data_IF_174842171584
#
_entry.id   IF_174842171584
#
_cell.length_a   1.000
_cell.length_b   1.000
_cell.length_c   1.000
_cell.angle_alpha   90.00
_cell.angle_beta   90.00
_cell.angle_gamma   90.00
#
_symmetry.space_group_name_H-M   'P 1'
#
loop_
_entity.id
_entity.type
_entity.pdbx_description
1 polymer ?
#
# COMPACT_ATOMS: atom_id res chain seq x y z
N UNK A 1 34.04 -56.09 66.77
CA UNK A 1 32.66 -56.27 66.03
C UNK A 1 32.19 -54.80 66.37
N UNK A 2 32.15 -53.54 67.08
CA UNK A 2 31.56 -52.71 67.67
C UNK A 2 32.44 -51.12 66.51
N UNK A 3 33.44 -51.32 66.31
CA UNK A 3 34.52 -50.41 65.39
C UNK A 3 34.13 -50.48 64.29
N UNK A 4 34.35 -51.59 63.41
CA UNK A 4 33.62 -51.80 62.13
C UNK A 4 32.80 -51.36 61.69
N UNK A 5 31.31 -51.98 62.53
CA UNK A 5 30.25 -51.11 62.15
C UNK A 5 30.29 -49.49 62.28
N UNK A 6 30.95 -49.18 63.18
CA UNK A 6 31.06 -47.64 62.98
C UNK A 6 31.82 -46.86 62.11
N UNK A 7 32.85 -47.61 61.55
CA UNK A 7 33.37 -46.92 60.46
C UNK A 7 32.90 -47.71 59.32
N UNK A 8 32.12 -47.99 59.02
CA UNK A 8 30.74 -48.50 58.07
C UNK A 8 29.84 -47.58 57.82
N UNK A 9 29.58 -47.21 58.85
CA UNK A 9 28.20 -46.42 59.10
C UNK A 9 28.97 -45.14 58.92
N UNK A 10 30.23 -44.36 58.96
CA UNK A 10 30.70 -43.05 58.79
C UNK A 10 31.12 -43.07 57.14
N UNK A 11 31.40 -44.10 56.47
CA UNK A 11 31.98 -44.21 55.22
C UNK A 11 30.56 -44.48 54.08
N UNK A 12 29.66 -45.04 54.92
CA UNK A 12 28.45 -45.05 54.07
C UNK A 12 27.81 -43.33 53.72
N UNK A 13 28.20 -42.52 55.30
CA UNK A 13 27.38 -41.16 55.31
C UNK A 13 28.23 -40.11 54.37
N UNK A 14 29.54 -40.42 54.18
CA UNK A 14 30.83 -39.75 53.31
C UNK A 14 30.11 -39.83 52.09
N UNK A 15 29.95 -40.96 51.82
CA UNK A 15 29.67 -41.55 49.90
C UNK A 15 28.28 -40.93 49.95
N UNK A 16 27.40 -41.10 50.58
CA UNK A 16 25.86 -40.20 50.57
C UNK A 16 25.92 -38.60 50.78
N UNK A 17 26.85 -38.35 51.52
CA UNK A 17 27.17 -36.90 51.30
C UNK A 17 27.50 -36.62 50.29
N UNK A 18 28.72 -37.10 49.67
CA UNK A 18 29.54 -36.81 48.86
C UNK A 18 28.57 -36.95 47.04
N UNK A 19 27.33 -38.16 47.36
CA UNK A 19 26.98 -37.78 46.23
C UNK A 19 25.45 -36.84 46.05
N UNK A 20 25.33 -36.57 47.30
CA UNK A 20 24.32 -35.39 47.31
C UNK A 20 25.05 -34.52 46.49
N UNK A 21 26.23 -34.00 47.17
CA UNK A 21 27.26 -32.48 46.62
C UNK A 21 27.16 -32.80 45.30
N UNK A 22 27.73 -33.90 44.46
CA UNK A 22 27.70 -34.14 43.34
C UNK A 22 26.19 -33.66 42.79
N UNK A 23 25.20 -34.28 42.91
CA UNK A 23 24.45 -33.93 42.45
C UNK A 23 23.37 -32.58 42.35
N UNK A 24 23.74 -31.99 43.66
CA UNK A 24 23.67 -30.32 44.04
C UNK A 24 24.68 -29.54 42.97
N UNK A 25 25.79 -30.30 42.52
CA UNK A 25 26.43 -29.25 41.14
C UNK A 25 25.67 -29.52 40.14
N UNK A 26 25.80 -30.80 40.01
CA UNK A 26 24.85 -30.97 38.35
C UNK A 26 23.64 -30.29 38.06
N UNK A 27 22.82 -30.10 39.27
CA UNK A 27 21.44 -29.43 39.10
C UNK A 27 22.09 -27.51 39.23
N UNK A 28 23.37 -27.26 39.99
CA UNK A 28 23.96 -25.25 39.59
C UNK A 28 24.03 -25.70 38.04
N UNK A 29 24.82 -26.41 37.34
CA UNK A 29 25.71 -26.43 36.50
C UNK A 29 24.02 -25.93 35.58
N UNK A 30 23.06 -26.85 35.74
CA UNK A 30 21.52 -26.95 34.50
C UNK A 30 20.70 -25.96 34.86
N UNK A 31 20.76 -24.90 36.33
CA UNK A 31 20.24 -24.08 36.56
C UNK A 31 20.99 -23.01 35.94
N UNK A 32 22.27 -22.67 35.72
CA UNK A 32 22.94 -22.28 34.96
C UNK A 32 22.23 -21.96 33.43
N UNK A 33 22.55 -23.26 32.76
CA UNK A 33 22.27 -23.54 31.66
C UNK A 33 21.06 -22.64 31.15
N UNK A 34 19.78 -23.05 32.23
CA UNK A 34 18.56 -22.70 31.86
C UNK A 34 18.32 -21.11 32.43
N UNK A 35 19.35 -20.47 33.32
CA UNK A 35 19.20 -19.07 33.00
C UNK A 35 19.98 -18.38 31.81
N UNK A 36 20.52 -19.22 31.34
CA UNK A 36 21.57 -18.65 30.09
C UNK A 36 20.46 -18.47 28.97
N UNK A 37 19.99 -19.72 28.43
CA UNK A 37 18.99 -20.31 27.53
C UNK A 37 17.48 -19.00 27.58
N UNK A 38 16.79 -18.87 28.80
CA UNK A 38 15.62 -18.35 28.98
C UNK A 38 16.40 -16.44 28.90
N UNK A 39 17.74 -15.77 29.28
CA UNK A 39 18.69 -14.59 28.96
C UNK A 39 18.19 -14.98 27.21
N UNK A 40 18.95 -15.93 26.73
CA UNK A 40 19.19 -15.38 25.31
C UNK A 40 17.39 -15.54 24.65
N UNK A 41 16.87 -16.34 24.98
CA UNK A 41 14.94 -16.33 24.30
C UNK A 41 14.45 -15.08 24.64
N UNK A 42 14.57 -14.49 25.71
CA UNK A 42 14.21 -13.19 26.34
C UNK A 42 14.94 -11.89 25.02
N UNK A 43 16.47 -12.09 24.86
CA UNK A 43 16.91 -11.05 23.79
C UNK A 43 16.48 -11.64 22.23
N UNK A 44 15.72 -12.54 21.95
CA UNK A 44 15.93 -12.82 20.70
C UNK A 44 14.13 -12.30 20.66
N UNK A 45 13.06 -12.48 21.02
CA UNK A 45 12.36 -12.07 21.38
C UNK A 45 11.95 -10.34 21.68
N UNK A 46 12.94 -10.15 22.21
CA UNK A 46 12.48 -8.46 22.24
C UNK A 46 13.25 -7.93 20.77
N UNK A 47 14.00 -9.12 20.44
CA UNK A 47 14.71 -8.52 18.94
C UNK A 47 13.63 -8.91 17.53
N UNK A 48 13.04 -9.63 18.19
CA UNK A 48 11.46 -10.30 16.94
C UNK A 48 10.57 -8.80 17.48
N UNK A 49 10.14 -8.73 18.17
CA UNK A 49 9.59 -7.61 18.71
C UNK A 49 9.86 -6.38 18.08
N UNK A 50 11.01 -6.03 18.56
CA UNK A 50 11.55 -4.76 17.80
C UNK A 50 11.27 -4.69 16.15
N UNK A 51 11.86 -5.83 15.73
CA UNK A 51 11.68 -5.69 14.04
C UNK A 51 9.87 -6.23 13.57
N UNK A 52 9.30 -6.54 14.68
CA UNK A 52 7.68 -6.62 14.32
C UNK A 52 7.66 -5.12 14.27
N UNK A 53 7.74 -4.33 15.29
CA UNK A 53 7.36 -3.11 15.18
C UNK A 53 7.82 -2.21 14.58
N UNK A 54 8.81 -2.20 13.90
CA UNK A 54 9.59 -2.00 12.81
C UNK A 54 8.60 -1.63 11.39
N UNK A 55 9.08 -3.15 11.24
CA UNK A 55 7.67 -3.20 10.03
C UNK A 55 6.60 -2.79 9.86
N UNK A 56 5.58 -3.06 11.19
CA UNK A 56 4.73 -2.54 11.15
C UNK A 56 4.08 -0.69 10.81
N UNK A 57 5.16 -0.07 11.87
CA UNK A 57 5.21 1.34 11.67
C UNK A 57 5.60 1.45 10.23
N UNK A 58 6.46 1.26 9.29
CA UNK A 58 6.83 1.14 7.97
C UNK A 58 5.28 0.85 7.32
N UNK A 59 4.95 0.03 7.41
CA UNK A 59 3.27 -0.30 6.54
C UNK A 59 2.49 0.49 6.88
N UNK A 60 2.37 1.10 8.35
CA UNK A 60 1.43 2.57 8.64
C UNK A 60 1.84 3.40 7.40
N UNK A 61 3.21 3.75 7.94
CA UNK A 61 3.36 4.90 7.04
C UNK A 61 3.27 4.80 5.38
N UNK A 62 3.59 4.12 4.57
CA UNK A 62 3.34 3.66 3.81
C UNK A 62 1.65 3.95 3.06
N UNK A 63 0.75 3.52 3.73
CA UNK A 63 -0.84 3.06 3.84
C UNK A 63 -0.85 4.91 3.74
N UNK A 64 -0.22 5.46 4.35
CA UNK A 64 -0.86 6.38 5.04
C UNK A 64 -0.32 7.27 3.28
N UNK A 65 0.56 7.28 3.12
CA UNK A 65 1.39 8.20 1.87
C UNK A 65 0.58 7.75 0.60
N UNK A 66 0.20 6.16 0.44
CA UNK A 66 -0.47 5.84 -0.55
C UNK A 66 -2.00 6.19 -0.46
N UNK A 67 -2.39 6.51 0.26
CA UNK A 67 -3.79 7.41 0.42
C UNK A 67 -3.78 9.13 0.03
N UNK A 68 -2.44 9.29 -0.19
CA UNK A 68 -2.28 11.08 -0.11
C UNK A 68 -2.80 11.10 -2.26
N UNK A 69 -2.75 12.59 -2.46
CA UNK A 69 -2.62 12.69 -3.94
C UNK A 69 -1.49 12.45 -4.28
N UNK A 70 -1.31 12.19 -5.63
CA UNK A 70 0.06 11.47 -6.87
C UNK A 70 1.08 12.58 -6.54
N UNK A 71 0.87 13.83 -6.83
CA UNK A 71 1.78 14.85 -6.44
C UNK A 71 2.61 15.00 -5.23
N UNK A 72 1.47 14.70 -4.25
CA UNK A 72 2.09 14.74 -2.60
C UNK A 72 3.09 13.22 -2.37
N UNK A 73 2.28 12.41 -3.18
CA UNK A 73 3.30 10.83 -3.06
C UNK A 73 4.76 11.13 -3.92
N UNK A 74 4.64 11.46 -4.66
CA UNK A 74 5.77 12.08 -5.59
C UNK A 74 6.72 12.62 -4.88
N UNK A 75 6.21 14.29 -4.18
CA UNK A 75 7.47 14.49 -3.17
C UNK A 75 8.00 13.96 -2.63
N UNK A 76 7.67 12.82 -1.81
CA UNK A 76 8.28 12.02 -0.74
C UNK A 76 9.03 10.74 -1.34
N UNK A 77 8.85 10.15 -2.74
CA UNK A 77 9.20 9.24 -2.79
C UNK A 77 9.70 9.24 -4.54
N UNK A 78 11.26 9.43 -4.66
CA UNK A 78 11.54 9.47 -5.76
C UNK A 78 11.59 8.70 -6.93
N UNK A 79 11.61 7.30 -6.37
CA UNK A 79 10.85 6.43 -7.88
C UNK A 79 9.52 6.41 -8.32
N UNK A 80 8.44 7.13 -7.29
CA UNK A 80 7.41 7.30 -7.84
C UNK A 80 7.53 8.59 -8.41
N UNK A 81 8.02 8.95 -7.80
CA UNK A 81 8.18 10.96 -8.87
C UNK A 81 8.22 10.25 -10.17
N UNK A 82 9.30 10.21 -10.41
CA UNK A 82 9.81 9.47 -11.98
C UNK A 82 8.93 8.88 -13.17
N UNK A 83 8.01 8.03 -12.36
CA UNK A 83 6.50 7.52 -13.21
C UNK A 83 5.57 8.57 -13.16
N UNK A 84 5.40 9.50 -11.95
CA UNK A 84 4.43 10.09 -11.53
C UNK A 84 4.99 11.73 -12.96
N UNK A 85 6.09 12.18 -13.14
CA UNK A 85 6.68 13.28 -14.07
C UNK A 85 6.56 12.74 -15.24
N UNK A 86 7.14 11.30 -16.06
CA UNK A 86 6.50 11.11 -17.17
C UNK A 86 4.60 10.97 -17.25
N UNK A 87 4.27 10.19 -16.49
CA UNK A 87 2.75 10.76 -16.58
C UNK A 87 2.52 12.42 -16.66
N UNK A 88 2.83 13.18 -16.54
CA UNK A 88 2.42 14.62 -16.72
C UNK A 88 2.62 14.50 -17.75
N UNK A 89 4.30 14.31 -18.33
CA UNK A 89 4.47 15.05 -19.41
C UNK A 89 3.77 14.07 -20.68
N UNK A 90 3.26 13.15 -20.29
CA UNK A 90 2.31 12.58 -21.20
C UNK A 90 0.80 13.10 -21.74
N UNK A 91 0.18 13.67 -20.20
CA UNK A 91 -1.02 14.24 -20.26
C UNK A 91 -0.92 16.15 -20.61
N UNK A 92 0.19 16.43 -20.44
CA UNK A 92 0.77 17.25 -21.41
C UNK A 92 1.04 17.64 -22.81
N UNK A 93 1.30 16.64 -23.04
CA UNK A 93 1.22 16.13 -24.96
C UNK A 93 0.12 15.93 -25.06
N UNK A 94 -0.81 15.14 -24.83
CA UNK A 94 -2.37 14.70 -25.21
C UNK A 94 -3.22 16.24 -24.71
N UNK A 95 -3.11 17.03 -23.96
CA UNK A 95 -3.78 18.49 -23.80
C UNK A 95 -3.61 19.18 -25.00
N UNK A 96 -2.13 19.30 -25.66
CA UNK A 96 -1.85 20.35 -26.44
C UNK A 96 -2.39 19.69 -27.59
N UNK A 97 -1.85 18.12 -28.00
CA UNK A 97 -2.45 17.27 -29.07
C UNK A 97 -4.06 18.10 -29.15
N UNK A 98 -5.01 17.39 -27.86
CA UNK A 98 -6.50 18.06 -27.94
C UNK A 98 -6.64 19.64 -28.45
N UNK A 99 -5.66 20.13 -27.87
CA UNK A 99 -5.62 22.27 -28.89
C UNK A 99 -5.32 22.27 -29.94
N UNK A 100 -4.91 21.32 -30.25
CA UNK A 100 -4.08 21.90 -32.13
C UNK A 100 -4.74 21.25 -32.66
N UNK A 101 -6.03 19.57 -31.93
CA UNK A 101 -7.17 19.87 -32.97
C UNK A 101 -8.36 20.31 -32.90
N UNK A 102 -8.49 21.09 -31.98
CA UNK A 102 -9.31 22.27 -31.76
C UNK A 102 -9.12 23.07 -32.95
N UNK A 103 -7.58 23.79 -32.67
CA UNK A 103 -7.48 24.94 -34.16
C UNK A 103 -7.65 24.31 -35.50
N UNK A 104 -7.40 23.08 -35.70
CA UNK A 104 -7.36 22.61 -37.35
C UNK A 104 -9.01 22.33 -37.61
N UNK A 105 -9.67 22.23 -36.62
CA UNK A 105 -11.15 21.47 -36.73
C UNK A 105 -11.97 23.14 -36.86
N UNK A 106 -11.49 24.19 -36.28
CA UNK A 106 -11.98 25.78 -36.20
C UNK A 106 -11.30 26.06 -37.76
N UNK A 107 -10.22 26.01 -37.87
CA UNK A 107 -9.66 26.36 -39.58
C UNK A 107 -10.84 25.72 -40.22
N UNK A 108 -10.73 24.11 -40.37
CA UNK A 108 -11.65 23.47 -41.27
C UNK A 108 -13.28 24.08 -41.60
N UNK A 109 -13.75 24.47 -39.70
CA UNK A 109 -14.92 24.29 -40.19
C UNK A 109 -15.48 25.86 -41.05
N UNK A 110 -14.27 26.93 -40.61
CA UNK A 110 -15.00 28.44 -41.08
C UNK A 110 -14.30 28.01 -42.63
N UNK A 111 -13.69 27.27 -43.33
CA UNK A 111 -13.39 27.27 -44.54
C UNK A 111 -14.74 26.22 -45.18
N UNK A 112 -15.56 25.47 -44.57
CA UNK A 112 -16.91 25.13 -44.06
C UNK A 112 -17.89 25.89 -44.22
N UNK A 113 -17.58 27.15 -43.84
CA UNK A 113 -18.84 28.30 -43.52
C UNK A 113 -19.79 28.16 -41.90
N UNK A 114 -18.93 26.94 -41.34
CA UNK A 114 -19.57 27.08 -39.71
C UNK A 114 -19.12 28.04 -38.85
N UNK A 115 -20.18 27.99 -37.83
CA UNK A 115 -19.44 28.66 -36.74
C UNK A 115 -18.87 27.52 -35.90
N UNK A 116 -17.65 28.94 -34.89
CA UNK A 116 -17.52 27.78 -33.52
C UNK A 116 -18.52 26.75 -32.73
N UNK A 117 -19.54 27.79 -32.75
CA UNK A 117 -20.87 27.02 -31.68
C UNK A 117 -21.08 25.97 -32.39
N UNK A 118 -21.52 25.94 -33.49
CA UNK A 118 -21.71 24.60 -34.77
C UNK A 118 -20.69 23.22 -34.69
N UNK A 119 -19.40 23.84 -34.51
CA UNK A 119 -18.18 22.91 -34.54
C UNK A 119 -18.10 22.04 -33.38
N UNK A 120 -18.40 23.09 -32.00
CA UNK A 120 -18.56 22.39 -30.90
C UNK A 120 -19.66 21.71 -30.38
N UNK A 121 -20.46 21.61 -30.97
CA UNK A 121 -21.99 20.80 -31.24
C UNK A 121 -22.11 19.62 -32.08
N UNK A 122 -20.96 19.72 -32.85
CA UNK A 122 -20.40 18.39 -33.60
C UNK A 122 -19.58 17.96 -33.14
N UNK A 123 -18.47 18.47 -32.71
CA UNK A 123 -17.67 18.00 -31.56
C UNK A 123 -18.09 17.27 -30.71
N UNK A 124 -18.98 17.57 -29.45
CA UNK A 124 -19.77 16.72 -28.67
C UNK A 124 -20.60 15.77 -28.85
N UNK A 125 -21.15 15.75 -29.75
CA UNK A 125 -22.35 14.89 -30.54
C UNK A 125 -21.14 13.21 -31.03
N UNK A 126 -19.86 13.62 -31.23
CA UNK A 126 -19.35 13.05 -32.17
C UNK A 126 -18.52 12.24 -31.28
N UNK A 127 -18.41 13.01 -29.75
CA UNK A 127 -17.76 12.02 -28.46
C UNK A 127 -18.72 10.82 -28.13
N UNK A 128 -20.21 10.91 -28.69
CA UNK A 128 -21.48 10.13 -28.01
C UNK A 128 -21.32 8.86 -29.27
N UNK A 129 -20.80 9.22 -30.59
CA UNK A 129 -20.22 7.99 -31.53
C UNK A 129 -19.48 7.49 -31.48
N UNK A 130 -18.35 7.99 -30.98
CA UNK A 130 -17.31 7.37 -30.59
C UNK A 130 -17.65 6.46 -29.28
N UNK A 131 -17.67 6.62 -28.41
CA UNK A 131 -18.35 6.04 -27.04
C UNK A 131 -19.09 4.70 -27.59
N UNK A 132 -20.17 4.65 -28.50
CA UNK A 132 -21.01 4.05 -29.14
C UNK A 132 -20.06 2.66 -29.67
N UNK A 133 -19.29 3.37 -30.51
CA UNK A 133 -18.26 2.19 -31.36
C UNK A 133 -18.57 2.61 -33.14
N UNK A 134 -19.50 3.92 -33.01
CA UNK A 134 -19.56 3.73 -34.26
C UNK A 134 -18.79 5.30 -35.45
N UNK A 135 -17.66 5.25 -34.87
CA UNK A 135 -16.96 5.87 -35.65
C UNK A 135 -16.00 5.46 -36.87
N UNK A 136 -16.61 6.40 -37.85
CA UNK A 136 -16.31 6.48 -39.10
C UNK A 136 -15.06 6.16 -39.89
N UNK A 137 -14.05 7.01 -38.92
CA UNK A 137 -12.88 7.28 -39.31
C UNK A 137 -11.99 6.63 -38.49
N UNK A 138 -12.05 5.08 -38.09
CA UNK A 138 -11.38 4.84 -36.90
C UNK A 138 -11.30 5.22 -35.62
N UNK A 139 -11.33 6.20 -35.07
CA UNK A 139 -11.67 6.64 -33.83
C UNK A 139 -12.71 5.81 -32.35
N UNK A 140 -12.00 5.08 -32.16
CA UNK A 140 -12.92 3.98 -31.04
C UNK A 140 -12.23 3.96 -29.89
N UNK A 141 -12.73 3.23 -29.22
CA UNK A 141 -12.49 3.39 -27.59
C UNK A 141 -12.81 2.21 -27.27
N UNK A 142 -11.52 1.08 -26.50
CA UNK A 142 -11.45 0.24 -25.97
C UNK A 142 -12.61 -0.05 -24.90
N UNK A 143 -12.81 -1.67 -24.74
CA UNK A 143 -14.18 -1.89 -23.40
C UNK A 143 -13.40 -1.02 -22.01
N UNK A 144 -12.13 -1.62 -21.57
CA UNK A 144 -11.61 -0.88 -20.98
C UNK A 144 -12.12 0.95 -20.51
N UNK A 145 -12.00 1.70 -21.43
CA UNK A 145 -12.18 2.97 -21.54
C UNK A 145 -13.42 3.17 -21.78
N UNK A 146 -14.29 2.16 -22.31
CA UNK A 146 -15.81 2.61 -22.04
C UNK A 146 -16.36 2.59 -20.82
N UNK A 147 -15.84 1.04 -19.95
CA UNK A 147 -16.00 1.28 -18.37
C UNK A 147 -15.61 2.17 -18.05
N UNK A 148 -14.27 2.71 -18.03
CA UNK A 148 -13.99 4.07 -17.04
C UNK A 148 -14.98 5.20 -17.39
N UNK A 149 -15.37 4.92 -18.26
CA UNK A 149 -16.01 6.40 -19.08
C UNK A 149 -17.42 6.52 -18.05
N UNK A 150 -17.62 5.27 -17.97
CA UNK A 150 -19.39 4.81 -17.20
C UNK A 150 -19.15 5.01 -15.87
N UNK A 151 -17.98 4.36 -14.91
CA UNK A 151 -17.88 4.85 -14.06
C UNK A 151 -17.76 5.84 -13.18
N UNK A 152 -16.64 6.89 -14.72
CA UNK A 152 -16.98 8.28 -14.26
C UNK A 152 -18.05 9.35 -14.24
N UNK A 153 -19.22 9.14 -15.61
CA UNK A 153 -20.82 9.15 -15.52
C UNK A 153 -21.23 9.16 -14.54
N UNK A 154 -21.41 7.63 -13.79
CA UNK A 154 -22.09 7.48 -12.22
C UNK A 154 -21.74 8.20 -11.29
N UNK A 155 -20.06 8.34 -10.98
CA UNK A 155 -19.69 9.32 -9.82
C UNK A 155 -20.59 10.61 -10.19
N UNK A 156 -20.11 11.52 -10.91
CA UNK A 156 -20.94 12.85 -11.30
C UNK A 156 -22.36 12.89 -10.85
N UNK A 157 -23.34 11.63 -11.14
CA UNK A 157 -24.50 11.78 -11.38
C UNK A 157 -24.63 11.49 -10.04
N UNK A 158 -24.28 10.98 -9.01
CA UNK A 158 -24.21 10.46 -7.38
C UNK A 158 -23.77 12.12 -6.86
N UNK A 159 -22.63 13.33 -7.27
CA UNK A 159 -22.59 13.76 -6.46
C UNK A 159 -23.26 14.95 -7.00
N UNK A 160 -23.79 15.30 -8.19
CA UNK A 160 -24.76 15.76 -8.05
C UNK A 160 -26.54 15.50 -7.65
N UNK A 161 -26.67 14.48 -7.03
CA UNK A 161 -27.91 14.15 -6.48
C UNK A 161 -27.51 14.31 -5.24
N UNK A 162 -26.29 14.49 -4.73
CA UNK A 162 -26.14 14.77 -3.39
C UNK A 162 -26.05 16.43 -2.81
N UNK A 163 -25.51 17.12 -4.28
CA UNK A 163 -25.57 18.25 -3.78
C UNK A 163 -27.36 18.90 -4.37
N UNK A 164 -27.87 18.48 -5.23
CA UNK A 164 -29.51 18.87 -5.08
C UNK A 164 -30.02 17.99 -3.75
N UNK A 165 -29.91 16.92 -2.66
CA UNK A 165 -30.67 16.58 -1.85
C UNK A 165 -30.16 17.87 -0.34
N UNK A 166 -29.40 18.12 -1.04
CA UNK A 166 -28.61 19.22 0.41
C UNK A 166 -28.94 20.58 0.30
N UNK A 167 -29.25 20.77 -0.97
CA UNK A 167 -30.00 22.59 -1.28
C UNK A 167 -31.37 22.30 -1.15
N UNK A 168 -32.19 20.76 -0.98
CA UNK A 168 -33.60 20.94 -0.92
C UNK A 168 -33.86 20.63 0.62
N UNK A 169 -32.77 20.22 1.62
CA UNK A 169 -32.70 20.21 2.94
C UNK A 169 -32.17 21.55 3.84
N UNK A 170 -31.67 22.24 3.03
CA UNK A 170 -31.39 23.32 3.57
C UNK A 170 -32.09 24.82 3.65
N UNK A 171 -33.24 24.73 2.80
CA UNK A 171 -34.50 25.49 2.50
C UNK A 171 -35.59 25.23 3.09
#
# INVERSE_FOLDING_TARGET
MSDFLKTIGTLHVLEKTGEQSRAIERQGIELERQQQAVRDAQRDAGMAEGNANFHRRRAEEYEELLAKPMAEIAAKNGRFRETYDKQQEMLADWILSQRAFKELAMKYGKLAGKTPEEIQAEGMATKEIILDGQSQFGNTVTETEKANLQRKKAREEKQAQAAQNKATHSA
#
